data_IF_913242252694
#
_entry.id   IF_913242252694
#
_cell.length_a   1.000
_cell.length_b   1.000
_cell.length_c   1.000
_cell.angle_alpha   90.00
_cell.angle_beta   90.00
_cell.angle_gamma   90.00
#
_symmetry.space_group_name_H-M   'P 1'
#
loop_
_entity.id
_entity.type
_entity.pdbx_description
1 polymer ?
#
# COMPACT_ATOMS: atom_id res chain seq x y z
N UNK A 1 4.30 -36.01 -14.90
CA UNK A 1 5.43 -35.40 -14.35
C UNK A 1 4.76 -34.23 -14.54
N UNK A 2 4.23 -33.03 -14.16
CA UNK A 2 3.78 -31.48 -14.69
C UNK A 2 5.38 -31.27 -14.99
N UNK A 3 5.46 -31.00 -16.61
CA UNK A 3 6.60 -29.96 -16.92
C UNK A 3 6.36 -28.66 -15.83
N UNK A 4 7.64 -28.53 -15.50
CA UNK A 4 7.94 -26.69 -14.82
C UNK A 4 7.21 -25.82 -15.37
N UNK A 5 7.49 -25.80 -17.15
CA UNK A 5 6.22 -24.93 -17.67
C UNK A 5 4.92 -25.00 -17.68
N UNK A 6 4.31 -26.22 -17.07
CA UNK A 6 2.91 -26.33 -16.67
C UNK A 6 2.58 -25.89 -15.45
N UNK A 7 3.74 -25.76 -14.35
CA UNK A 7 3.35 -25.03 -13.19
C UNK A 7 3.49 -23.41 -13.17
N UNK A 8 4.50 -23.40 -13.93
CA UNK A 8 4.77 -21.43 -14.00
C UNK A 8 3.83 -21.18 -15.25
N UNK A 9 2.96 -21.70 -16.03
CA UNK A 9 1.72 -21.16 -16.66
C UNK A 9 0.68 -21.59 -15.72
N UNK A 10 0.44 -21.95 -14.68
CA UNK A 10 -0.70 -22.29 -14.02
C UNK A 10 -0.17 -21.15 -12.76
N UNK A 11 0.77 -21.03 -12.22
CA UNK A 11 1.31 -19.68 -11.04
C UNK A 11 0.74 -18.55 -11.67
N UNK A 12 1.04 -18.09 -12.98
CA UNK A 12 1.38 -16.55 -13.95
C UNK A 12 -0.76 -16.59 -13.77
N UNK A 13 -1.36 -17.81 -14.81
CA UNK A 13 -2.76 -17.33 -14.30
C UNK A 13 -3.74 -16.98 -13.23
N UNK A 14 -3.08 -17.74 -11.84
CA UNK A 14 -3.41 -17.33 -10.37
C UNK A 14 -3.03 -16.11 -10.29
N UNK A 15 -1.85 -15.99 -10.50
CA UNK A 15 -1.59 -14.13 -10.25
C UNK A 15 -2.19 -12.97 -10.84
N UNK A 16 -2.80 -13.65 -12.20
CA UNK A 16 -3.52 -12.06 -13.22
C UNK A 16 -5.06 -12.65 -12.16
N UNK A 17 -5.52 -13.74 -12.37
CA UNK A 17 -6.94 -13.86 -11.53
C UNK A 17 -6.73 -12.76 -10.29
N UNK A 18 -5.83 -13.12 -9.56
CA UNK A 18 -6.06 -12.16 -7.76
C UNK A 18 -5.51 -11.06 -7.69
N UNK A 19 -4.96 -10.21 -9.00
CA UNK A 19 -4.88 -9.57 -8.63
C UNK A 19 -5.82 -7.94 -8.75
N UNK A 20 -6.76 -8.40 -8.89
CA UNK A 20 -7.99 -7.54 -8.79
C UNK A 20 -8.26 -7.68 -7.28
N UNK A 21 -8.36 -9.14 -6.79
CA UNK A 21 -8.24 -8.93 -5.30
C UNK A 21 -7.53 -8.60 -4.29
N UNK A 22 -6.29 -8.43 -4.73
CA UNK A 22 -5.12 -7.83 -3.82
C UNK A 22 -4.91 -6.43 -4.12
N UNK A 23 -5.51 -5.84 -5.17
CA UNK A 23 -5.73 -4.50 -5.35
C UNK A 23 -6.50 -4.10 -4.46
N UNK A 24 -8.07 -4.72 -4.21
CA UNK A 24 -9.06 -4.37 -3.52
C UNK A 24 -8.58 -4.34 -2.45
N UNK A 25 -7.80 -5.28 -1.88
CA UNK A 25 -7.33 -5.51 -0.33
C UNK A 25 -6.69 -4.26 -0.26
N UNK A 26 -5.77 -4.04 -1.07
CA UNK A 26 -4.32 -3.05 -0.42
C UNK A 26 -5.52 -1.66 -0.13
N UNK A 27 -6.20 -1.66 -1.13
CA UNK A 27 -6.87 -0.17 -0.93
C UNK A 27 -7.97 -0.33 0.37
N UNK A 28 -8.60 -0.84 0.74
CA UNK A 28 -9.17 -1.17 1.79
C UNK A 28 -8.72 -1.63 3.26
N UNK A 29 -7.88 -1.52 2.94
CA UNK A 29 -6.74 -1.51 4.28
C UNK A 29 -6.21 -0.20 5.00
N UNK A 30 -6.12 0.60 3.88
CA UNK A 30 -5.97 2.52 4.30
C UNK A 30 -6.65 3.52 3.86
N UNK A 31 -8.09 3.01 3.64
CA UNK A 31 -9.53 3.77 3.34
C UNK A 31 -9.41 5.22 3.94
N UNK A 32 -8.85 5.41 5.29
CA UNK A 32 -8.77 6.46 5.76
C UNK A 32 -6.79 6.82 6.83
N UNK A 33 -6.45 7.86 6.70
CA UNK A 33 -5.04 8.01 7.03
C UNK A 33 -5.98 8.31 8.75
N UNK A 34 -4.74 7.66 9.73
CA UNK A 34 -5.28 8.00 11.03
C UNK A 34 -5.43 9.51 11.41
N UNK A 35 -6.00 9.82 12.64
CA UNK A 35 -5.80 11.18 12.76
C UNK A 35 -4.15 11.85 12.87
N UNK A 36 -3.66 10.46 13.72
CA UNK A 36 -2.55 11.00 13.84
C UNK A 36 -1.40 11.27 12.52
N UNK A 37 -1.64 10.18 11.80
CA UNK A 37 -1.24 10.37 10.79
C UNK A 37 -1.52 11.67 9.60
N UNK A 38 -2.74 11.83 9.69
CA UNK A 38 -2.98 13.25 9.03
C UNK A 38 -2.48 14.43 9.33
N UNK A 39 -1.81 14.75 11.04
CA UNK A 39 -1.54 16.08 11.73
C UNK A 39 0.12 15.78 12.01
N UNK A 40 0.78 15.05 11.60
CA UNK A 40 2.32 14.83 11.95
C UNK A 40 2.77 15.39 11.46
N UNK A 41 3.00 16.32 10.09
CA UNK A 41 3.40 17.49 9.98
C UNK A 41 2.80 19.08 10.48
N UNK A 42 1.95 18.77 11.17
CA UNK A 42 0.72 19.82 11.43
C UNK A 42 1.47 20.38 12.57
N UNK A 43 2.81 19.50 13.78
CA UNK A 43 2.99 19.99 14.69
C UNK A 43 1.73 20.33 16.22
N UNK A 44 2.53 21.18 17.16
CA UNK A 44 1.37 20.67 18.40
C UNK A 44 0.38 22.09 18.21
N UNK A 45 -0.59 21.68 18.59
CA UNK A 45 -1.65 22.83 18.67
C UNK A 45 -0.83 24.55 19.47
N UNK A 46 -1.02 25.16 18.91
CA UNK A 46 -0.61 26.29 19.66
C UNK A 46 1.09 26.83 19.10
N UNK A 47 1.86 25.86 18.49
CA UNK A 47 3.36 26.56 18.27
C UNK A 47 2.89 26.17 16.58
N UNK A 48 4.08 27.37 15.99
CA UNK A 48 4.15 27.24 14.61
C UNK A 48 4.71 25.53 14.16
N UNK A 49 4.23 25.57 12.76
CA UNK A 49 4.13 24.29 11.87
C UNK A 49 5.90 24.01 12.12
N UNK A 50 6.44 23.00 12.31
CA UNK A 50 7.45 23.02 11.87
C UNK A 50 7.98 22.71 10.13
N UNK A 51 9.29 23.08 10.30
CA UNK A 51 9.89 23.43 9.02
C UNK A 51 9.70 21.59 8.18
N UNK A 52 9.49 22.24 6.79
CA UNK A 52 9.38 20.54 6.10
C UNK A 52 10.69 19.92 5.98
N UNK A 53 10.75 18.82 6.23
CA UNK A 53 11.64 17.89 6.23
C UNK A 53 12.17 17.83 4.85
N UNK A 54 13.47 18.77 4.09
CA UNK A 54 13.61 18.72 2.92
C UNK A 54 14.15 17.15 2.94
N UNK A 55 13.52 16.55 1.42
CA UNK A 55 13.49 15.89 0.67
C UNK A 55 15.12 15.43 0.72
N UNK A 56 15.84 14.66 0.94
CA UNK A 56 17.51 14.49 0.42
C UNK A 56 17.54 12.76 0.84
#
# INVERSE_FOLDING_TARGET
>A
MASFTKITKKKRARRRKNMGHERKMKQGRRSTVSYEELFADCGEPGKPAPAPKSDK
#
